data_IF_479773994956
#
_entry.id   IF_479773994956
#
_cell.length_a   1.000
_cell.length_b   1.000
_cell.length_c   1.000
_cell.angle_alpha   90.00
_cell.angle_beta   90.00
_cell.angle_gamma   90.00
#
_symmetry.space_group_name_H-M   'P 1'
#
loop_
_entity.id
_entity.type
_entity.pdbx_description
1 polymer ?
#
# COMPACT_ATOMS: atom_id res chain seq x y z
N UNK A 1 0.49 -20.55 1.33
CA UNK A 1 1.88 -20.18 1.30
C UNK A 1 2.74 -20.43 0.57
N UNK A 2 2.98 -21.52 -0.25
CA UNK A 2 3.38 -22.44 -0.58
C UNK A 2 3.10 -21.80 -2.52
N UNK A 3 2.17 -21.39 -3.16
CA UNK A 3 1.89 -21.22 -4.19
C UNK A 3 2.30 -19.67 -4.47
N UNK A 4 2.11 -18.56 -4.13
CA UNK A 4 2.92 -17.11 -4.07
C UNK A 4 4.31 -17.34 -4.11
N UNK A 5 4.96 -17.91 -2.79
CA UNK A 5 6.39 -18.04 -2.99
C UNK A 5 7.20 -18.90 -3.90
N UNK A 6 6.13 -20.22 -4.36
CA UNK A 6 6.73 -21.15 -5.20
C UNK A 6 6.38 -19.94 -6.76
N UNK A 7 5.87 -19.23 -7.12
CA UNK A 7 5.79 -18.86 -8.47
C UNK A 7 6.48 -17.38 -8.73
N UNK A 8 6.66 -16.68 -7.07
CA UNK A 8 7.32 -14.81 -7.23
C UNK A 8 8.27 -15.32 -6.56
N UNK A 9 8.92 -15.95 -5.74
CA UNK A 9 10.29 -15.22 -5.08
C UNK A 9 11.05 -15.01 -5.70
N UNK A 10 11.45 -16.02 -7.12
CA UNK A 10 12.61 -15.58 -7.47
C UNK A 10 12.47 -14.22 -8.47
N UNK A 11 11.38 -13.16 -8.55
CA UNK A 11 11.31 -12.24 -9.16
C UNK A 11 10.74 -11.26 -8.38
N UNK A 12 10.05 -11.18 -7.38
CA UNK A 12 9.56 -10.23 -6.36
C UNK A 12 9.22 -10.88 -4.92
N UNK A 13 9.76 -9.74 -3.67
CA UNK A 13 9.57 -10.46 -2.71
C UNK A 13 8.58 -10.30 -2.43
N UNK A 14 8.21 -11.81 -1.71
CA UNK A 14 6.64 -11.99 -0.39
C UNK A 14 7.24 -11.52 0.87
N UNK A 15 6.09 -10.04 0.76
CA UNK A 15 6.79 -9.81 2.71
C UNK A 15 5.17 -10.18 3.59
N UNK A 16 5.75 -10.51 4.37
CA UNK A 16 4.77 -11.29 5.40
C UNK A 16 4.68 -10.38 6.58
N UNK A 17 3.48 -9.42 6.60
CA UNK A 17 3.04 -8.30 7.64
C UNK A 17 1.87 -8.39 7.74
N UNK A 18 1.35 -7.96 8.98
CA UNK A 18 0.43 -7.29 9.09
C UNK A 18 0.11 -5.77 8.87
N UNK A 19 -1.22 -5.31 8.99
CA UNK A 19 -1.48 -3.50 8.94
C UNK A 19 -2.56 -3.53 9.55
N UNK A 20 -2.29 -2.38 10.78
CA UNK A 20 -2.55 -2.10 11.73
C UNK A 20 -3.38 -3.51 12.35
N UNK A 21 -2.44 -4.02 12.74
CA UNK A 21 -3.03 -5.62 13.68
C UNK A 21 -4.02 -6.19 12.78
N UNK A 22 -4.29 -6.44 11.59
CA UNK A 22 -5.58 -6.88 10.43
C UNK A 22 -4.57 -7.36 9.69
N UNK A 23 -5.76 -8.64 9.05
CA UNK A 23 -5.63 -9.34 7.81
C UNK A 23 -5.70 -9.26 6.94
N UNK A 24 -6.66 -8.10 6.62
CA UNK A 24 -7.59 -7.60 5.39
C UNK A 24 -6.19 -6.95 4.64
N UNK A 25 -5.06 -7.26 4.89
CA UNK A 25 -4.03 -6.10 3.68
C UNK A 25 -4.11 -5.63 2.75
N UNK A 26 -4.74 -6.38 1.43
CA UNK A 26 -5.52 -6.20 0.65
C UNK A 26 -5.99 -4.94 0.10
N UNK A 27 -6.70 -5.09 1.07
CA UNK A 27 -7.97 -3.48 1.34
C UNK A 27 -7.57 -2.21 2.24
N UNK A 28 -6.65 -3.07 3.18
CA UNK A 28 -6.23 -1.26 3.73
C UNK A 28 -5.23 -0.84 2.86
N UNK A 29 -4.65 -1.28 1.79
CA UNK A 29 -3.04 -0.78 1.72
C UNK A 29 -3.53 -0.62 -0.31
N UNK A 30 -2.50 0.44 -1.12
CA UNK A 30 -3.00 0.49 -2.08
C UNK A 30 -1.40 0.84 -3.05
N UNK A 31 -1.17 0.51 -3.86
CA UNK A 31 0.42 0.32 -4.30
C UNK A 31 0.46 0.44 -5.76
N UNK A 32 1.68 0.71 -6.28
CA UNK A 32 2.29 0.53 -7.81
C UNK A 32 4.05 0.12 -7.54
N UNK A 33 4.82 -0.39 -8.70
CA UNK A 33 5.73 -0.12 -8.73
C UNK A 33 6.65 0.89 -8.14
N UNK A 34 6.29 2.25 -8.10
CA UNK A 34 6.53 3.19 -7.43
C UNK A 34 6.52 3.82 -5.73
N UNK A 35 5.19 3.01 -5.56
CA UNK A 35 4.72 3.50 -4.03
C UNK A 35 3.85 2.76 -3.89
N UNK A 36 3.43 2.83 -2.42
CA UNK A 36 2.92 2.23 -1.33
C UNK A 36 2.68 3.03 -0.23
N UNK A 37 0.66 3.16 -0.42
CA UNK A 37 0.37 3.85 0.45
C UNK A 37 -0.17 2.91 1.52
N UNK A 38 -0.49 3.73 2.95
CA UNK A 38 -0.47 2.70 4.36
C UNK A 38 -1.70 3.64 4.92
N UNK A 39 -2.48 2.84 5.83
CA UNK A 39 -3.51 3.66 6.48
C UNK A 39 -2.77 4.15 7.31
N UNK A 40 -2.92 5.75 8.40
CA UNK A 40 -2.18 6.01 9.45
C UNK A 40 -2.37 5.12 11.04
N UNK A 41 -3.10 3.91 10.74
CA UNK A 41 -3.57 3.27 12.25
C UNK A 41 -1.91 1.57 11.70
N UNK A 42 -1.23 2.07 10.70
CA UNK A 42 -0.33 1.25 10.58
C UNK A 42 0.95 1.02 11.65
N UNK A 43 1.48 0.56 12.01
CA UNK A 43 2.38 0.88 13.50
C UNK A 43 3.61 0.86 12.91
N UNK A 44 4.39 1.57 13.77
CA UNK A 44 6.24 2.07 13.38
C UNK A 44 6.64 0.59 13.29
N UNK A 45 6.75 -0.61 13.63
CA UNK A 45 6.87 -1.53 13.58
C UNK A 45 6.46 -2.80 12.33
N UNK A 46 5.84 -2.06 11.95
CA UNK A 46 4.84 -3.01 10.73
C UNK A 46 5.68 -2.29 9.48
N UNK A 47 5.77 -0.73 10.03
CA UNK A 47 6.04 0.06 8.38
C UNK A 47 7.62 0.12 7.95
N UNK A 48 8.09 -0.46 9.26
CA UNK A 48 9.86 -0.72 9.18
C UNK A 48 10.22 -1.85 8.96
N UNK A 49 9.30 -2.56 8.76
CA UNK A 49 9.21 -3.95 8.47
C UNK A 49 9.19 -4.09 7.47
N UNK A 50 8.42 -3.13 6.94
CA UNK A 50 8.00 -3.46 5.26
C UNK A 50 9.27 -2.64 4.18
N UNK A 51 9.55 -1.40 4.95
CA UNK A 51 10.78 -0.47 4.44
C UNK A 51 11.43 -1.20 4.24
N UNK A 52 12.17 -2.20 5.27
CA UNK A 52 13.50 -2.93 5.01
C UNK A 52 13.07 -4.46 3.69
N UNK A 53 11.98 -5.16 4.10
CA UNK A 53 11.79 -5.43 2.75
C UNK A 53 11.61 -5.85 1.34
N UNK A 54 10.64 -4.34 1.04
CA UNK A 54 11.00 -3.80 -0.03
C UNK A 54 11.96 -2.83 -0.89
N UNK A 55 12.45 -2.91 -2.08
CA UNK A 55 13.41 -2.16 -2.98
C UNK A 55 13.17 -0.50 -2.53
N UNK A 56 13.98 0.09 -2.21
CA UNK A 56 14.46 1.94 -1.86
C UNK A 56 13.94 2.81 -2.73
N UNK A 57 13.50 1.73 -3.99
CA UNK A 57 12.24 2.50 -5.42
C UNK A 57 11.20 2.75 -4.92
N UNK A 58 10.52 2.24 -4.25
CA UNK A 58 8.97 1.95 -3.33
C UNK A 58 8.89 3.12 -2.24
N UNK A 59 8.25 4.16 -3.15
CA UNK A 59 8.25 5.17 -1.79
C UNK A 59 6.84 4.82 -0.82
N UNK A 60 6.89 4.34 0.05
CA UNK A 60 6.15 3.95 1.58
C UNK A 60 5.77 5.00 2.39
N UNK A 61 4.27 6.00 2.40
CA UNK A 61 4.15 6.73 2.91
C UNK A 61 2.35 6.11 3.37
N UNK A 62 2.58 6.95 4.96
CA UNK A 62 0.88 6.74 5.30
C UNK A 62 0.28 7.71 4.88
N UNK A 63 -1.08 7.60 4.57
CA UNK A 63 -2.37 8.41 4.57
C UNK A 63 -3.36 8.63 5.45
N UNK A 64 -3.45 9.22 5.74
CA UNK A 64 -4.83 9.32 6.71
C UNK A 64 -6.10 9.84 5.71
N UNK A 65 -7.11 8.56 5.86
CA UNK A 65 -8.59 8.98 5.01
C UNK A 65 -8.90 8.66 5.93
N UNK A 66 -10.86 9.32 5.66
CA UNK A 66 -11.46 9.08 7.02
C UNK A 66 -13.05 8.44 6.30
N UNK A 67 -12.81 8.30 5.00
CA UNK A 67 -14.08 7.44 4.29
C UNK A 67 -14.09 5.89 4.25
N UNK A 68 -13.37 5.26 4.03
CA UNK A 68 -12.81 4.20 3.63
C UNK A 68 -11.30 3.17 3.82
N UNK A 69 -11.03 2.08 3.81
CA UNK A 69 -10.29 1.65 3.42
C UNK A 69 -9.37 2.14 2.02
N UNK A 70 -8.32 2.37 1.70
CA UNK A 70 -7.44 2.80 0.64
C UNK A 70 -7.94 1.81 -0.22
N UNK A 71 -7.44 0.83 -0.39
CA UNK A 71 -7.75 -0.11 -1.33
C UNK A 71 -9.27 -0.40 -1.80
N UNK A 72 -10.29 0.38 -1.18
CA UNK A 72 -11.47 0.13 -1.58
C UNK A 72 -11.77 1.40 -2.80
N UNK A 73 -11.48 2.68 -2.49
CA UNK A 73 -11.40 3.85 -2.71
C UNK A 73 -10.73 4.13 -3.99
N UNK A 74 -9.13 3.26 -4.06
CA UNK A 74 -8.52 3.68 -5.20
C UNK A 74 -8.14 2.24 -5.73
N UNK A 75 -7.52 2.56 -6.89
CA UNK A 75 -7.33 1.53 -7.96
C UNK A 75 -6.76 2.26 -8.68
N UNK A 76 -5.30 1.97 -8.76
CA UNK A 76 -4.15 2.15 -9.15
C UNK A 76 -3.44 1.10 -10.42
N UNK A 77 -2.55 1.68 -11.16
CA UNK A 77 -1.66 0.85 -12.04
C UNK A 77 -0.56 2.28 -11.88
N UNK A 78 0.72 1.40 -12.73
CA UNK A 78 2.09 2.67 -13.02
C UNK A 78 1.52 4.10 -14.07
N UNK A 79 0.69 4.10 -14.80
CA UNK A 79 0.00 4.80 -15.44
C UNK A 79 -0.99 5.90 -14.66
N UNK A 80 -2.02 5.41 -14.40
CA UNK A 80 -3.23 5.87 -13.64
C UNK A 80 -3.66 5.19 -12.29
N UNK A 81 -4.13 6.04 -11.36
CA UNK A 81 -5.18 6.01 -10.39
C UNK A 81 -6.56 6.58 -10.90
N UNK A 82 -7.56 5.87 -10.42
CA UNK A 82 -9.01 5.77 -10.58
C UNK A 82 -9.24 5.84 -8.82
N UNK A 83 -9.69 7.10 -8.68
CA UNK A 83 -10.21 7.12 -7.25
C UNK A 83 -11.92 7.32 -7.01
N UNK A 84 -12.01 7.73 -5.89
CA UNK A 84 -13.85 7.69 -5.37
C UNK A 84 -13.80 9.43 -5.53
N UNK A 85 -15.38 9.96 -6.25
CA UNK A 85 -15.15 10.97 -6.03
C UNK A 85 -15.20 12.17 -5.25
N UNK A 86 -15.42 11.37 -3.47
CA UNK A 86 -15.76 12.07 -2.57
C UNK A 86 -14.81 12.22 -1.56
N UNK A 87 -13.19 12.08 -2.22
CA UNK A 87 -12.22 11.78 -1.67
C UNK A 87 -11.48 13.02 -1.72
N UNK A 88 -10.86 13.45 -0.43
CA UNK A 88 -9.98 14.71 0.10
C UNK A 88 -9.28 14.94 -0.91
N UNK A 89 -9.16 16.59 -1.34
CA UNK A 89 -8.13 16.72 -2.82
C UNK A 89 -7.05 16.33 -2.05
N UNK A 90 -6.44 16.82 -0.52
CA UNK A 90 -5.27 16.45 0.27
C UNK A 90 -4.57 15.19 -0.19
N UNK A 91 -5.61 14.11 -0.02
CA UNK A 91 -5.08 12.71 -0.77
C UNK A 91 -5.22 12.42 -2.04
N UNK A 92 -5.76 13.23 -2.91
CA UNK A 92 -5.56 12.85 -4.31
C UNK A 92 -4.27 13.66 -4.64
N UNK A 93 -3.67 14.60 -4.03
CA UNK A 93 -2.35 15.17 -4.48
C UNK A 93 -1.16 14.00 -3.37
N UNK A 94 -1.30 13.73 -2.46
CA UNK A 94 -0.45 12.85 -1.81
C UNK A 94 -0.55 11.14 -2.97
N UNK A 95 -1.57 10.82 -3.37
CA UNK A 95 -1.56 9.88 -4.45
C UNK A 95 -1.02 10.10 -5.80
N UNK A 96 -0.95 11.07 -6.09
CA UNK A 96 0.07 11.53 -6.94
C UNK A 96 0.94 11.78 -7.37
N UNK A 97 1.71 12.28 -6.24
CA UNK A 97 3.77 12.81 -5.75
C UNK A 97 4.00 10.77 -5.49
N UNK A 98 3.59 9.98 -4.85
CA UNK A 98 3.79 8.81 -4.40
C UNK A 98 3.99 7.91 -5.33
#
# INVERSE_FOLDING_TARGET
>A
YSIFEGELSDTIPVVHSSIAGCRIIGRLVVGNKNGLLVPNSTTDQELQHIRNSLPDTVKIQRVEERLSALGNVVVCNDYVALVHPDLDRETEEIIADV
#
